data_IF_533353163900
#
_entry.id   IF_533353163900
#
_cell.length_a   1.000
_cell.length_b   1.000
_cell.length_c   1.000
_cell.angle_alpha   90.00
_cell.angle_beta   90.00
_cell.angle_gamma   90.00
#
_symmetry.space_group_name_H-M   'P 1'
#
loop_
_entity.id
_entity.type
_entity.pdbx_description
1 polymer ?
#
# COMPACT_ATOMS: atom_id res chain seq x y z
N UNK A 1 -6.79 14.09 -7.16
CA UNK A 1 -6.69 12.03 -7.77
C UNK A 1 -6.04 11.40 -6.67
N UNK A 2 -6.97 9.86 -6.33
CA UNK A 2 -6.38 9.13 -5.15
C UNK A 2 -5.75 7.98 -6.55
N UNK A 3 -4.47 7.10 -6.18
CA UNK A 3 -4.05 6.32 -6.45
C UNK A 3 -3.86 5.28 -5.58
N UNK A 4 -4.37 3.86 -5.65
CA UNK A 4 -4.12 3.23 -5.21
C UNK A 4 -2.58 2.36 -5.95
N UNK A 5 -1.55 1.67 -4.73
CA UNK A 5 -0.51 1.06 -5.78
C UNK A 5 -0.57 0.01 -4.54
N UNK A 6 -0.79 -1.58 -5.05
CA UNK A 6 -0.19 -2.70 -4.35
C UNK A 6 0.45 -3.53 -5.57
N UNK A 7 0.95 -4.16 -4.80
CA UNK A 7 2.43 -5.42 -5.57
C UNK A 7 1.44 -6.36 -6.51
N UNK A 8 0.50 -6.95 -5.97
CA UNK A 8 -0.11 -7.82 -6.82
C UNK A 8 -1.46 -8.05 -6.89
N UNK A 9 -2.04 -8.79 -8.15
CA UNK A 9 -3.62 -8.52 -8.67
C UNK A 9 -4.36 -9.12 -7.12
N UNK A 10 -3.98 -9.90 -6.45
CA UNK A 10 -4.86 -10.22 -5.69
C UNK A 10 -4.65 -9.06 -4.19
N UNK A 11 -4.16 -8.32 -3.89
CA UNK A 11 -4.25 -7.26 -3.42
C UNK A 11 -5.20 -6.01 -3.99
N UNK A 12 -5.01 -5.63 -5.49
CA UNK A 12 -5.49 -4.87 -6.07
C UNK A 12 -6.98 -5.08 -6.29
N UNK A 13 -7.48 -6.26 -6.89
CA UNK A 13 -9.19 -7.22 -6.73
C UNK A 13 -10.11 -6.13 -6.31
N UNK A 14 -9.81 -6.52 -4.73
CA UNK A 14 -11.00 -5.81 -3.83
C UNK A 14 -10.98 -4.05 -4.06
N UNK A 15 -9.78 -3.31 -4.63
CA UNK A 15 -10.09 -2.01 -5.11
C UNK A 15 -10.66 -1.90 -6.17
N UNK A 16 -10.00 -2.86 -6.76
CA UNK A 16 -10.82 -2.79 -8.76
C UNK A 16 -12.38 -2.93 -8.57
N UNK A 17 -12.60 -4.09 -7.75
CA UNK A 17 -14.07 -4.62 -7.35
C UNK A 17 -14.91 -3.66 -7.15
N UNK A 18 -14.54 -3.00 -5.38
CA UNK A 18 -15.18 -2.27 -4.58
C UNK A 18 -16.20 -0.56 -5.66
N UNK A 19 -14.69 -0.22 -6.25
CA UNK A 19 -15.18 0.92 -6.49
C UNK A 19 -15.37 0.76 -8.63
N UNK A 20 -15.02 -0.42 -8.77
CA UNK A 20 -15.31 -0.52 -10.44
C UNK A 20 -14.70 -0.13 -11.09
N UNK A 21 -13.30 -0.46 -10.99
CA UNK A 21 -12.43 0.51 -11.83
C UNK A 21 -12.29 -0.54 -13.19
N UNK A 22 -12.09 0.28 -14.27
CA UNK A 22 -11.50 -0.71 -15.57
C UNK A 22 -10.20 -0.84 -16.57
N UNK A 23 -9.85 -1.69 -16.40
CA UNK A 23 -8.12 -2.13 -17.07
C UNK A 23 -8.15 -0.72 -18.21
N UNK A 24 -7.33 -0.28 -17.77
CA UNK A 24 -6.66 1.02 -19.41
C UNK A 24 -6.31 0.00 -20.52
N UNK A 25 -6.87 0.12 -21.64
CA UNK A 25 -6.71 -0.44 -22.86
C UNK A 25 -4.70 0.27 -23.30
N UNK A 26 -4.62 1.19 -23.15
CA UNK A 26 -3.39 1.51 -23.18
C UNK A 26 -2.26 0.53 -23.01
N UNK A 27 -0.96 0.61 -23.94
CA UNK A 27 0.49 -0.35 -23.41
C UNK A 27 1.36 0.17 -22.35
N UNK A 28 0.76 -0.26 -21.34
CA UNK A 28 1.54 0.32 -19.88
C UNK A 28 2.48 -0.70 -19.61
N UNK A 29 3.44 -0.40 -18.97
CA UNK A 29 4.31 -1.54 -18.63
C UNK A 29 3.90 -2.20 -17.27
N UNK A 30 2.62 -1.73 -16.81
CA UNK A 30 1.87 -2.17 -15.18
C UNK A 30 0.76 -1.88 -15.70
N UNK A 31 0.03 -2.87 -14.79
CA UNK A 31 -1.53 -3.39 -15.11
C UNK A 31 -2.10 -1.65 -14.47
N UNK A 32 -2.96 -0.97 -15.15
CA UNK A 32 -3.29 0.34 -14.80
C UNK A 32 -5.26 -0.02 -14.96
N UNK A 33 -5.67 0.19 -13.91
CA UNK A 33 -6.94 0.23 -13.87
C UNK A 33 -7.64 1.61 -13.14
N UNK A 34 -8.72 2.33 -13.86
CA UNK A 34 -9.37 3.64 -13.80
C UNK A 34 -10.48 3.49 -14.10
N UNK A 35 -11.04 4.63 -13.29
CA UNK A 35 -12.35 5.07 -13.39
C UNK A 35 -12.46 6.83 -12.86
N UNK A 36 -12.90 7.59 -13.38
CA UNK A 36 -12.66 9.32 -13.10
C UNK A 36 -11.32 9.50 -12.44
N UNK A 37 -11.69 9.88 -11.90
CA UNK A 37 -10.47 10.39 -10.61
C UNK A 37 -9.49 9.53 -9.85
N UNK A 38 -10.07 8.32 -10.07
CA UNK A 38 -9.02 7.28 -9.36
C UNK A 38 -8.21 6.34 -10.11
N UNK A 39 -7.44 5.61 -9.75
CA UNK A 39 -6.61 4.80 -10.11
C UNK A 39 -6.01 3.85 -9.13
N UNK A 40 -6.38 2.41 -9.87
CA UNK A 40 -5.54 1.58 -9.31
C UNK A 40 -4.28 0.86 -9.77
N UNK A 41 -3.09 0.58 -9.86
CA UNK A 41 -1.49 0.10 -10.28
C UNK A 41 -1.30 -1.01 -9.63
N UNK A 42 -0.71 -2.47 -10.41
CA UNK A 42 -0.33 -3.16 -9.42
C UNK A 42 1.36 -3.10 -10.20
N UNK A 43 2.38 -2.70 -9.16
CA UNK A 43 3.16 -2.96 -9.83
C UNK A 43 4.31 -3.85 -9.72
N UNK A 44 3.91 -4.85 -9.02
CA UNK A 44 4.71 -6.54 -9.19
C UNK A 44 5.45 -6.30 -7.49
N UNK A 45 5.72 -7.15 -7.72
CA UNK A 45 6.62 -7.63 -5.97
C UNK A 45 8.15 -6.51 -5.99
N UNK A 46 8.48 -5.88 -4.96
CA UNK A 46 9.53 -5.36 -4.15
C UNK A 46 10.00 -4.13 -4.54
N UNK A 47 10.62 -3.75 -3.92
CA UNK A 47 11.07 -1.94 -3.67
C UNK A 47 11.71 -1.36 -5.18
N UNK A 48 11.83 -2.41 -6.23
CA UNK A 48 12.39 -1.46 -7.10
C UNK A 48 11.20 -1.34 -8.52
N UNK A 49 10.58 -2.60 -8.22
CA UNK A 49 8.84 -2.16 -9.19
C UNK A 49 7.80 -1.41 -8.57
N UNK A 50 7.74 -1.67 -7.25
CA UNK A 50 7.39 -0.06 -6.78
C UNK A 50 7.69 0.94 -7.05
N UNK A 51 9.09 1.59 -7.20
CA UNK A 51 9.91 2.48 -7.76
C UNK A 51 9.11 2.64 -9.02
N UNK A 52 9.26 2.26 -9.58
CA UNK A 52 9.02 2.04 -11.21
C UNK A 52 7.66 2.98 -11.27
N UNK A 53 6.83 1.90 -10.95
CA UNK A 53 5.43 2.22 -11.10
C UNK A 53 4.88 3.61 -10.60
N UNK A 54 5.70 3.71 -9.46
CA UNK A 54 4.81 4.93 -8.96
C UNK A 54 6.09 6.32 -10.06
N UNK A 55 7.09 6.44 -10.50
CA UNK A 55 7.62 7.15 -11.53
C UNK A 55 6.63 6.78 -12.64
N UNK A 56 6.37 6.07 -12.93
CA UNK A 56 5.44 5.65 -14.21
C UNK A 56 4.40 6.51 -14.30
N UNK A 57 3.63 6.37 -12.77
CA UNK A 57 1.86 6.95 -12.14
C UNK A 57 2.25 8.60 -12.33
N UNK A 58 2.93 8.96 -11.72
CA UNK A 58 3.42 10.26 -11.78
C UNK A 58 3.53 10.95 -12.72
N UNK A 59 4.46 10.33 -13.93
CA UNK A 59 4.71 11.19 -15.57
C UNK A 59 3.15 11.04 -15.84
N UNK A 60 2.05 10.00 -15.58
CA UNK A 60 0.96 9.75 -15.98
C UNK A 60 -0.09 10.97 -15.84
N UNK A 61 -0.15 11.35 -14.23
CA UNK A 61 -1.11 11.95 -13.65
C UNK A 61 -0.53 13.16 -13.31
N UNK A 62 0.23 13.91 -13.57
CA UNK A 62 1.32 14.85 -13.01
C UNK A 62 0.07 16.45 -13.43
N UNK A 63 -1.15 16.11 -14.27
CA UNK A 63 -1.43 17.24 -14.59
C UNK A 63 -2.81 17.31 -14.11
N UNK A 64 -3.05 15.69 -13.15
CA UNK A 64 -4.67 15.88 -12.70
C UNK A 64 -4.04 16.67 -11.24
N UNK A 65 -3.42 17.91 -11.05
CA UNK A 65 -3.62 18.50 -9.94
C UNK A 65 -2.80 17.60 -8.76
N UNK A 66 -3.40 17.74 -7.30
CA UNK A 66 -3.11 16.84 -5.64
C UNK A 66 -3.49 15.45 -6.05
N UNK A 67 -2.12 14.92 -6.34
CA UNK A 67 -2.57 13.17 -6.14
C UNK A 67 -2.46 12.63 -4.87
N UNK A 68 -3.27 11.71 -4.23
CA UNK A 68 -3.10 10.76 -2.67
C UNK A 68 -2.83 9.83 -3.15
N UNK A 69 -1.67 9.35 -2.87
CA UNK A 69 -1.37 8.02 -2.96
C UNK A 69 -1.49 7.02 -1.82
N UNK A 70 -1.94 5.86 -1.86
CA UNK A 70 -1.99 4.58 -1.15
C UNK A 70 -1.63 3.70 -1.58
N UNK A 71 -0.52 3.01 -0.43
CA UNK A 71 0.10 2.06 -0.80
C UNK A 71 -1.33 0.35 0.29
N UNK A 72 -1.26 -0.20 -0.52
CA UNK A 72 -2.61 -1.52 -0.31
C UNK A 72 -1.55 -2.52 -0.18
N UNK A 73 -1.75 -3.50 0.37
CA UNK A 73 -0.72 -4.78 0.35
C UNK A 73 -1.38 -5.53 2.05
N UNK A 74 -0.59 -6.81 2.29
CA UNK A 74 -0.11 -7.47 3.09
C UNK A 74 1.21 -7.33 3.63
N UNK A 75 0.99 -7.67 4.87
CA UNK A 75 2.62 -7.69 6.11
C UNK A 75 2.40 -8.76 6.82
N UNK A 76 3.43 -9.33 7.36
CA UNK A 76 3.99 -10.09 8.53
C UNK A 76 3.98 -9.02 9.97
N UNK A 77 3.39 -9.51 11.01
CA UNK A 77 3.75 -9.14 12.26
C UNK A 77 4.31 -10.42 13.04
N UNK A 78 5.14 -10.42 14.20
CA UNK A 78 5.42 -11.07 15.30
C UNK A 78 3.69 -11.57 16.05
N UNK A 79 2.84 -10.56 16.52
CA UNK A 79 1.93 -10.89 17.17
C UNK A 79 0.72 -10.52 17.26
N UNK A 80 0.16 -9.25 16.25
CA UNK A 80 -0.79 -8.58 15.51
C UNK A 80 -1.77 -9.89 15.22
N UNK A 81 -2.99 -10.19 15.36
CA UNK A 81 -4.06 -10.83 14.71
C UNK A 81 -3.96 -10.69 13.26
N UNK A 82 -3.94 -11.79 12.79
CA UNK A 82 -4.55 -12.33 11.19
C UNK A 82 -5.96 -11.35 10.57
N UNK A 83 -5.76 -10.17 9.80
CA UNK A 83 -6.47 -9.25 9.37
C UNK A 83 -6.72 -8.17 10.42
N UNK A 84 -5.59 -7.84 10.85
CA UNK A 84 -5.64 -6.42 11.60
C UNK A 84 -4.97 -5.57 10.75
N UNK A 85 -5.70 -4.52 10.43
CA UNK A 85 -5.63 -2.71 9.55
C UNK A 85 -3.93 -1.68 10.31
N UNK A 86 -3.38 -2.14 10.00
CA UNK A 86 -2.77 -1.33 10.00
C UNK A 86 -2.26 0.03 9.06
N UNK A 87 -1.78 1.38 9.72
CA UNK A 87 -1.11 2.26 9.00
C UNK A 87 0.27 2.43 9.44
N UNK A 88 1.31 2.57 8.00
CA UNK A 88 2.71 2.17 8.59
C UNK A 88 2.63 4.05 8.90
N UNK A 89 3.43 3.81 10.80
CA UNK A 89 3.91 4.98 10.92
C UNK A 89 5.26 5.81 10.69
N UNK A 90 6.02 4.70 10.41
CA UNK A 90 7.23 5.01 10.08
C UNK A 90 7.84 4.05 8.66
N UNK A 91 8.67 3.92 8.09
CA UNK A 91 9.61 2.97 7.23
C UNK A 91 10.66 3.53 6.88
N UNK A 92 11.34 2.00 6.85
CA UNK A 92 12.42 1.88 6.52
C UNK A 92 13.04 0.61 5.64
N UNK A 93 13.92 0.65 4.32
CA UNK A 93 14.79 -0.43 3.85
C UNK A 93 15.52 -1.40 4.85
N UNK A 94 15.49 -2.45 5.15
CA UNK A 94 16.00 -3.06 5.66
C UNK A 94 17.67 -3.17 5.54
N UNK A 95 18.54 -3.07 6.67
CA UNK A 95 20.01 -3.44 6.98
C UNK A 95 20.07 -1.39 6.50
N UNK A 96 19.19 -0.67 6.58
CA UNK A 96 19.40 1.14 6.82
C UNK A 96 19.13 1.30 8.27
N UNK A 97 19.89 2.53 9.00
CA UNK A 97 20.01 2.65 9.81
C UNK A 97 18.41 3.82 9.87
N UNK A 98 18.03 4.08 8.97
CA UNK A 98 17.34 5.30 9.14
C UNK A 98 15.43 5.20 8.73
N UNK A 99 15.24 5.73 9.44
CA UNK A 99 13.51 5.85 9.45
C UNK A 99 13.02 6.88 8.25
N UNK A 100 12.73 6.63 7.58
CA UNK A 100 11.28 7.95 6.84
C UNK A 100 10.04 7.67 7.42
N UNK A 101 9.83 9.08 8.04
CA UNK A 101 8.77 9.17 8.94
C UNK A 101 7.18 9.37 7.94
N UNK A 102 6.27 8.89 8.45
CA UNK A 102 4.86 8.99 7.45
C UNK A 102 4.22 10.08 8.50
N UNK A 103 3.43 10.90 7.94
CA UNK A 103 2.78 11.72 8.18
C UNK A 103 1.42 12.00 8.08
N UNK A 104 0.20 11.32 9.00
CA UNK A 104 -1.34 11.07 9.22
C UNK A 104 -1.34 12.44 9.30
N UNK A 105 -2.76 12.88 8.27
CA UNK A 105 -2.90 14.06 8.83
C UNK A 105 -4.77 14.13 9.14
N UNK A 106 -5.08 12.72 9.46
CA UNK A 106 -6.35 12.57 9.54
C UNK A 106 -6.75 11.27 10.95
N UNK A 107 -7.73 11.54 11.55
CA UNK A 107 -8.18 10.94 12.27
C UNK A 107 -8.42 9.29 11.84
N UNK A 108 -7.71 8.10 12.63
CA UNK A 108 -8.39 6.96 12.08
C UNK A 108 -8.05 6.01 13.22
N UNK A 109 -9.20 4.45 12.97
CA UNK A 109 -9.11 3.43 13.74
C UNK A 109 -8.20 2.39 13.84
N UNK A 110 -7.29 2.61 12.83
CA UNK A 110 -6.35 1.65 12.39
C UNK A 110 -4.77 1.51 13.34
N UNK A 111 -4.40 0.27 13.29
CA UNK A 111 -3.52 0.25 14.19
C UNK A 111 -2.14 0.91 13.88
N UNK A 112 -1.14 2.07 14.03
CA UNK A 112 -0.45 2.29 14.17
C UNK A 112 0.88 2.12 14.02
N UNK A 113 1.61 1.56 13.16
CA UNK A 113 3.17 0.92 13.63
C UNK A 113 4.24 0.63 12.53
N UNK A 114 5.43 0.93 12.62
CA UNK A 114 6.63 1.05 12.07
C UNK A 114 6.73 -0.52 11.37
N UNK A 115 6.96 0.06 9.95
CA UNK A 115 7.00 -1.14 8.55
C UNK A 115 8.84 -1.54 8.35
N UNK A 116 9.09 -2.63 7.96
CA UNK A 116 10.32 -2.64 7.39
C UNK A 116 10.65 -3.36 6.48
N UNK A 117 10.34 -2.79 5.00
CA UNK A 117 10.30 -3.73 4.16
C UNK A 117 11.85 -4.23 4.00
N UNK A 118 11.75 -5.60 3.30
CA UNK A 118 12.71 -6.77 2.98
C UNK A 118 12.80 -6.72 1.24
N UNK A 119 13.83 -7.78 1.21
CA UNK A 119 14.19 -7.76 -0.19
C UNK A 119 13.49 -9.30 -0.47
N UNK A 120 12.97 -10.23 0.48
CA UNK A 120 12.20 -11.55 0.10
C UNK A 120 11.12 -11.67 1.50
N UNK A 121 10.33 -12.51 1.48
CA UNK A 121 9.48 -13.00 2.48
C UNK A 121 10.33 -13.43 3.54
N UNK A 122 10.43 -12.89 4.82
CA UNK A 122 10.89 -13.09 6.27
C UNK A 122 9.94 -13.61 6.99
N UNK A 123 9.94 -14.48 7.61
CA UNK A 123 9.38 -15.43 8.86
C UNK A 123 10.14 -14.84 10.23
N UNK A 124 10.75 -14.13 10.45
CA UNK A 124 12.34 -14.09 11.44
C UNK A 124 11.48 -12.45 12.11
N UNK A 125 10.28 -12.99 12.34
CA UNK A 125 9.23 -11.38 12.96
C UNK A 125 9.88 -10.23 14.37
N UNK A 126 10.07 -9.60 13.94
CA UNK A 126 10.39 -8.49 15.41
C UNK A 126 9.30 -8.11 15.70
N UNK A 127 9.24 -7.99 17.25
CA UNK A 127 7.98 -7.23 17.71
C UNK A 127 7.92 -5.62 17.23
N UNK A 128 9.34 -5.32 17.00
CA UNK A 128 9.05 -3.63 17.09
C UNK A 128 8.75 -3.07 15.46
N UNK A 129 8.39 -4.01 14.82
CA UNK A 129 8.55 -3.78 12.92
C UNK A 129 7.86 -4.46 12.57
N UNK A 130 6.45 -4.10 11.38
CA UNK A 130 6.10 -5.01 10.77
C UNK A 130 6.85 -5.54 9.55
N UNK A 131 7.23 -6.53 8.93
CA UNK A 131 7.67 -6.92 7.39
C UNK A 131 6.91 -6.79 6.34
N UNK A 132 7.19 -6.41 5.10
CA UNK A 132 6.58 -6.08 3.93
C UNK A 132 7.97 -6.07 2.83
N UNK A 133 7.51 -5.80 1.79
CA UNK A 133 8.82 -5.60 0.53
C UNK A 133 8.51 -4.28 -0.31
N UNK A 134 7.29 -3.35 -0.28
CA UNK A 134 7.34 -2.03 -0.86
C UNK A 134 6.99 -0.88 -0.07
N UNK A 135 6.74 -0.74 1.25
CA UNK A 135 6.48 0.32 1.55
C UNK A 135 7.43 1.67 2.04
N UNK A 136 8.37 1.34 1.96
CA UNK A 136 9.70 2.01 1.89
C UNK A 136 9.85 2.52 0.81
N UNK A 137 9.97 2.04 -0.50
CA UNK A 137 9.73 2.70 -1.66
C UNK A 137 8.81 3.03 -2.45
N UNK A 138 7.85 3.04 -1.60
CA UNK A 138 6.32 4.18 -1.74
C UNK A 138 6.84 4.72 -1.26
N UNK A 139 7.02 4.73 -0.28
CA UNK A 139 6.91 6.38 0.88
C UNK A 139 7.94 7.29 -0.20
N UNK A 140 9.19 6.73 0.04
CA UNK A 140 10.34 7.45 -0.88
C UNK A 140 9.74 8.04 -2.35
N UNK A 141 9.27 7.23 -2.94
CA UNK A 141 9.01 7.49 -4.31
C UNK A 141 7.21 8.55 -4.56
N UNK A 142 6.39 8.41 -3.15
CA UNK A 142 5.61 9.06 -4.03
C UNK A 142 5.28 10.44 -3.56
N UNK A 143 6.42 10.96 -2.17
CA UNK A 143 6.66 12.24 -1.33
C UNK A 143 7.26 12.88 -2.63
N UNK A 144 8.14 12.70 -3.90
CA UNK A 144 8.61 13.24 -5.18
C UNK A 144 7.21 13.73 -5.87
N UNK A 145 6.14 13.64 -5.48
CA UNK A 145 5.08 13.70 -6.07
C UNK A 145 3.72 14.65 -5.52
N UNK A 146 3.81 14.50 -4.29
CA UNK A 146 2.54 15.08 -3.22
C UNK A 146 3.10 14.84 -1.79
N UNK A 147 2.89 15.49 -1.02
CA UNK A 147 3.25 15.82 0.75
C UNK A 147 2.98 14.41 0.88
N UNK A 148 3.69 14.37 2.04
CA UNK A 148 4.23 12.85 2.77
C UNK A 148 2.07 12.97 3.48
N UNK A 149 2.13 13.80 3.84
CA UNK A 149 0.28 13.85 4.51
C UNK A 149 -0.50 12.93 3.46
N UNK A 150 0.26 13.12 1.91
CA UNK A 150 -0.69 11.98 1.09
C UNK A 150 -0.40 10.64 0.79
N UNK A 151 0.92 10.85 1.19
CA UNK A 151 1.63 9.25 0.80
C UNK A 151 1.12 8.41 2.18
N UNK A 152 0.55 7.44 1.84
CA UNK A 152 -0.29 6.59 3.00
C UNK A 152 0.22 5.09 2.50
N UNK A 153 0.81 4.10 3.23
CA UNK A 153 1.00 2.85 3.57
C UNK A 153 -0.16 2.11 4.16
N UNK A 154 -0.96 1.54 3.70
CA UNK A 154 -2.13 0.73 4.51
C UNK A 154 -1.66 -1.02 4.26
N UNK A 155 -1.61 -1.96 5.45
CA UNK A 155 -0.65 -3.20 5.58
C UNK A 155 -2.11 -3.87 6.15
N UNK A 156 -2.59 -4.99 6.11
CA UNK A 156 -3.56 -5.77 6.54
C UNK A 156 -2.28 -7.12 6.81
N UNK A 157 -2.72 -7.60 8.09
CA UNK A 157 -1.47 -8.59 8.56
C UNK A 157 -2.24 -10.18 8.13
N UNK A 158 -1.33 -10.41 7.25
CA UNK A 158 -1.28 -11.57 6.73
C UNK A 158 -0.99 -13.03 6.83
N UNK A 159 0.26 -12.82 8.13
CA UNK A 159 0.69 -14.07 8.74
C UNK A 159 1.54 -13.55 10.46
N UNK A 160 1.84 -14.57 11.03
CA UNK A 160 2.37 -13.89 12.43
C UNK A 160 3.32 -15.37 13.02
N UNK A 161 3.46 -15.49 14.24
CA UNK A 161 4.62 -16.72 14.66
C UNK A 161 3.61 -17.55 14.87
N UNK A 162 2.25 -17.30 14.69
CA UNK A 162 1.34 -18.66 14.91
C UNK A 162 0.35 -18.75 12.95
N UNK A 163 0.43 -18.43 12.48
CA UNK A 163 -0.31 -18.07 11.52
C UNK A 163 0.85 -18.03 10.00
N UNK A 164 1.43 -19.05 9.23
CA UNK A 164 2.53 -19.01 8.58
C UNK A 164 1.55 -18.19 7.34
N UNK A 165 2.95 -17.52 6.52
CA UNK A 165 2.68 -16.83 5.42
C UNK A 165 1.75 -17.87 4.19
N UNK A 166 0.91 -17.39 3.93
CA UNK A 166 -0.33 -17.86 2.84
C UNK A 166 -0.41 -17.13 1.46
N UNK A 167 0.05 -17.85 0.29
CA UNK A 167 0.50 -17.75 -0.83
C UNK A 167 -1.06 -17.58 -1.72
N UNK A 168 -1.94 -18.35 -0.91
CA UNK A 168 -3.11 -18.28 -1.66
C UNK A 168 -3.47 -16.69 -1.84
N UNK A 169 -4.02 -16.76 -3.19
CA UNK A 169 -4.55 -15.10 -3.69
C UNK A 169 -5.93 -15.11 -3.22
N UNK A 170 -6.81 -16.17 -3.23
CA UNK A 170 -7.93 -16.05 -3.04
C UNK A 170 -8.37 -15.84 -1.50
N UNK A 171 -7.86 -16.12 -0.71
CA UNK A 171 -7.04 -15.75 0.74
C UNK A 171 -6.83 -14.53 1.25
N UNK A 172 -5.91 -14.04 0.34
CA UNK A 172 -5.24 -12.79 0.46
C UNK A 172 -6.51 -11.22 0.26
N UNK A 173 -6.79 -11.49 -1.37
CA UNK A 173 -8.20 -10.65 -1.91
C UNK A 173 -9.36 -10.67 -0.80
N UNK A 174 -9.74 -11.71 -0.08
CA UNK A 174 -10.94 -11.77 0.93
C UNK A 174 -10.47 -11.25 1.91
N UNK A 175 -9.11 -11.27 2.56
CA UNK A 175 -8.99 -10.40 3.82
C UNK A 175 -8.67 -8.84 3.46
N UNK A 176 -8.07 -8.49 2.45
CA UNK A 176 -8.39 -7.19 1.73
C UNK A 176 -10.09 -6.76 1.69
N UNK A 177 -10.81 -7.66 1.22
CA UNK A 177 -11.92 -6.98 1.06
C UNK A 177 -12.53 -6.94 1.91
N UNK A 178 -12.87 -7.64 3.12
CA UNK A 178 -13.32 -7.76 4.39
C UNK A 178 -13.05 -6.32 4.68
N UNK A 179 -11.80 -5.39 4.97
CA UNK A 179 -12.10 -4.21 5.46
C UNK A 179 -11.92 -2.97 4.15
N UNK A 180 -12.20 -3.15 3.11
CA UNK A 180 -12.72 -2.13 2.14
C UNK A 180 -13.12 -1.25 2.30
N UNK A 181 -14.20 -1.51 3.03
CA UNK A 181 -15.10 -0.07 3.68
C UNK A 181 -14.80 0.65 4.25
N UNK A 182 -13.49 0.34 5.20
CA UNK A 182 -13.19 1.28 6.36
C UNK A 182 -11.91 1.90 5.82
N UNK A 183 -11.28 1.22 4.56
CA UNK A 183 -10.22 1.55 4.35
C UNK A 183 -10.18 3.10 2.84
N UNK A 184 -11.44 2.91 2.07
CA UNK A 184 -12.34 3.55 1.36
C UNK A 184 -12.69 5.02 2.06
N UNK A 185 -13.67 4.89 3.55
CA UNK A 185 -13.71 5.72 3.88
C UNK A 185 -12.12 6.46 4.31
N UNK A 186 -11.56 5.87 4.95
CA UNK A 186 -10.25 6.73 5.42
C UNK A 186 -9.49 7.23 4.00
N UNK A 187 -9.55 6.57 2.81
CA UNK A 187 -8.99 7.00 1.59
C UNK A 187 -9.85 8.37 1.25
N UNK A 188 -10.92 8.62 1.55
CA UNK A 188 -11.56 9.44 0.51
C UNK A 188 -11.92 10.51 1.89
N UNK A 189 -11.58 10.21 3.30
CA UNK A 189 -11.41 11.94 4.14
C UNK A 189 -9.73 11.57 4.17
N UNK A 190 -8.63 11.39 3.82
CA UNK A 190 -7.39 11.51 3.29
C UNK A 190 -7.30 12.89 2.02
N UNK A 191 -8.05 12.30 1.25
CA UNK A 191 -8.30 12.85 0.10
C UNK A 191 -8.86 14.36 -0.07
N UNK A 192 -9.62 14.96 1.08
CA UNK A 192 -10.49 15.57 1.64
C UNK A 192 -10.06 16.48 2.54
N UNK A 193 -8.44 16.60 2.66
CA UNK A 193 -7.88 17.26 3.61
C UNK A 193 -6.43 17.84 2.88
N UNK A 194 -6.98 18.08 1.65
CA UNK A 194 -5.60 18.36 0.42
C UNK A 194 -6.06 19.87 0.23
#
# INVERSE_FOLDING_TARGET
>A
MLIWMCALHCEAKPVIDFYRLKKSSGKNDFDIYLKQHMACIVSGIGSRKMTQAIHRAGSLFAQRGCITWINLGIAGDLNLAVGTVVLASRVKQVNTPDWLETRCAIEHTFESRPVTSVGAENTDYDASTLFDMEAHAFIEGASLYSPLQQCQSIKIISDNRNTAPDRNKARISRLIADHMQSIADYAEKLQQST
#
